data_IF_093683645976
#
_entry.id   IF_093683645976
#
_cell.length_a   1.000
_cell.length_b   1.000
_cell.length_c   1.000
_cell.angle_alpha   90.00
_cell.angle_beta   90.00
_cell.angle_gamma   90.00
#
_symmetry.space_group_name_H-M   'P 1'
#
loop_
_entity.id
_entity.type
_entity.pdbx_description
1 polymer ?
#
# COMPACT_ATOMS: atom_id res chain seq x y z
N UNK A 1 22.94 -33.44 -48.80
CA UNK A 1 22.84 -33.67 -48.07
C UNK A 1 22.86 -32.69 -47.03
N UNK A 2 21.44 -32.82 -46.38
CA UNK A 2 21.09 -31.39 -45.51
C UNK A 2 21.32 -31.26 -44.18
N UNK A 3 22.31 -31.37 -43.96
CA UNK A 3 23.10 -30.72 -42.07
C UNK A 3 22.57 -29.33 -41.90
N UNK A 4 21.85 -29.34 -40.40
CA UNK A 4 21.18 -28.68 -39.49
C UNK A 4 20.76 -27.13 -39.70
N UNK A 5 19.73 -27.60 -39.79
CA UNK A 5 18.70 -26.46 -38.76
C UNK A 5 18.55 -26.87 -37.29
N UNK A 6 18.00 -26.31 -36.23
CA UNK A 6 18.23 -26.27 -35.15
C UNK A 6 18.92 -26.24 -33.83
N UNK A 7 18.98 -24.74 -33.66
CA UNK A 7 19.94 -24.02 -32.51
C UNK A 7 19.91 -22.86 -32.04
N UNK A 8 19.15 -22.57 -32.34
CA UNK A 8 19.34 -21.02 -31.48
C UNK A 8 17.71 -19.94 -31.62
N UNK A 9 16.99 -21.05 -30.83
CA UNK A 9 15.40 -20.32 -30.27
C UNK A 9 15.41 -20.80 -28.93
N UNK A 10 16.10 -20.09 -27.79
CA UNK A 10 16.27 -19.94 -26.88
C UNK A 10 16.40 -18.62 -26.29
N UNK A 11 16.49 -17.74 -26.90
CA UNK A 11 16.31 -15.84 -26.32
C UNK A 11 15.16 -15.45 -26.21
N UNK A 12 13.83 -15.98 -25.79
CA UNK A 12 12.52 -16.17 -25.73
C UNK A 12 11.84 -15.63 -24.45
N UNK A 13 12.23 -16.30 -23.46
CA UNK A 13 11.34 -16.42 -22.40
C UNK A 13 12.34 -16.09 -20.79
N UNK A 14 12.27 -14.60 -20.83
CA UNK A 14 12.51 -13.70 -19.88
C UNK A 14 11.50 -13.28 -19.45
N UNK A 15 10.88 -14.10 -18.35
CA UNK A 15 9.29 -14.08 -18.34
C UNK A 15 8.97 -12.95 -17.40
N UNK A 16 7.78 -11.99 -17.81
CA UNK A 16 7.73 -10.51 -17.61
C UNK A 16 7.37 -11.08 -15.83
N UNK A 17 8.04 -11.54 -14.70
CA UNK A 17 7.80 -10.72 -13.67
C UNK A 17 7.71 -9.55 -13.59
N UNK A 18 5.94 -9.23 -13.56
CA UNK A 18 5.78 -7.92 -12.96
C UNK A 18 6.09 -7.87 -11.55
N UNK A 19 7.08 -7.17 -11.56
CA UNK A 19 6.96 -6.67 -10.20
C UNK A 19 5.84 -5.78 -9.43
N UNK A 20 5.69 -6.29 -8.18
CA UNK A 20 4.66 -6.10 -7.63
C UNK A 20 5.08 -4.41 -7.48
N UNK A 21 4.71 -3.46 -7.81
CA UNK A 21 5.02 -2.06 -7.39
C UNK A 21 4.37 -1.71 -6.02
N UNK A 22 5.34 -1.77 -5.00
CA UNK A 22 4.84 -1.06 -3.63
C UNK A 22 3.88 0.16 -3.87
N UNK A 23 2.57 -0.08 -3.44
CA UNK A 23 1.83 1.18 -4.11
C UNK A 23 1.23 1.86 -2.36
N UNK A 24 1.21 3.26 -2.50
CA UNK A 24 0.63 3.91 -1.87
C UNK A 24 -0.93 3.71 -1.71
N UNK A 25 -1.11 3.46 -0.59
CA UNK A 25 -2.83 3.17 -0.53
C UNK A 25 -3.40 4.60 0.48
N UNK A 26 -4.29 5.17 -0.18
CA UNK A 26 -4.94 6.46 0.10
C UNK A 26 -5.81 5.95 1.08
N UNK A 27 -6.06 6.18 2.74
CA UNK A 27 -7.46 5.99 3.32
C UNK A 27 -7.64 7.13 3.90
N UNK A 28 -9.06 7.69 4.07
CA UNK A 28 -9.57 8.63 4.34
C UNK A 28 -10.36 8.21 5.84
N UNK A 29 -9.55 9.38 6.91
CA UNK A 29 -9.65 8.65 8.83
C UNK A 29 -11.00 9.83 9.00
N UNK A 30 -11.70 10.13 9.01
CA UNK A 30 -13.26 11.04 9.15
C UNK A 30 -13.05 10.51 10.84
N UNK A 31 -12.68 12.16 11.40
CA UNK A 31 -12.91 11.79 13.15
C UNK A 31 -12.48 12.57 13.53
N UNK A 32 -13.39 13.31 14.84
CA UNK A 32 -13.89 14.53 15.63
C UNK A 32 -12.22 15.26 16.20
N UNK A 33 -12.02 16.07 15.43
CA UNK A 33 -10.42 16.35 15.35
C UNK A 33 -10.33 18.39 16.15
N UNK A 34 -11.92 18.41 16.27
CA UNK A 34 -12.27 19.97 17.16
C UNK A 34 -13.11 20.17 18.21
N UNK A 35 -13.34 20.42 18.99
CA UNK A 35 -14.61 20.48 19.94
C UNK A 35 -14.57 19.64 20.98
N UNK A 36 -15.42 19.54 22.04
CA UNK A 36 -15.31 18.67 22.90
C UNK A 36 -14.68 17.12 23.00
N UNK A 37 -14.51 16.49 22.06
CA UNK A 37 -14.55 15.42 21.38
C UNK A 37 -13.05 15.28 20.91
N UNK A 38 -12.41 16.15 20.86
CA UNK A 38 -11.06 16.13 19.82
C UNK A 38 -9.97 15.23 20.59
N UNK A 39 -10.19 15.23 21.78
CA UNK A 39 -9.60 14.13 22.80
C UNK A 39 -9.74 12.67 22.31
N UNK A 40 -10.70 12.19 22.45
CA UNK A 40 -11.60 11.22 21.36
C UNK A 40 -10.54 10.69 20.14
N UNK A 41 -10.83 11.84 19.09
CA UNK A 41 -10.35 11.44 17.70
C UNK A 41 -8.94 11.53 17.79
N UNK A 42 -8.20 12.32 18.89
CA UNK A 42 -6.95 11.64 18.42
C UNK A 42 -6.42 10.44 19.14
N UNK A 43 -6.62 10.25 20.37
CA UNK A 43 -6.66 8.42 20.39
C UNK A 43 -7.22 7.94 19.30
N UNK A 44 -8.25 7.90 18.77
CA UNK A 44 -8.34 7.02 17.90
C UNK A 44 -7.46 6.71 16.35
N UNK A 45 -7.12 8.40 16.12
CA UNK A 45 -6.15 8.50 14.85
C UNK A 45 -4.54 7.82 15.86
N UNK A 46 -4.52 8.19 16.78
CA UNK A 46 -2.78 7.32 17.35
C UNK A 46 -3.31 5.91 17.57
N UNK A 47 -4.66 5.50 17.59
CA UNK A 47 -4.55 3.99 17.71
C UNK A 47 -4.59 3.37 16.00
N UNK A 48 -5.42 4.08 15.10
CA UNK A 48 -5.09 3.60 13.98
C UNK A 48 -3.63 3.66 12.78
N UNK A 49 -2.80 4.62 13.74
CA UNK A 49 -1.46 4.92 13.61
C UNK A 49 -0.45 3.81 13.97
N UNK A 50 -0.99 3.29 15.48
CA UNK A 50 -0.09 2.87 15.72
C UNK A 50 -0.55 0.83 15.05
N UNK A 51 -1.59 0.45 14.70
CA UNK A 51 -1.42 -0.37 14.24
C UNK A 51 -1.45 -0.59 12.85
N UNK A 52 -1.31 0.40 12.30
CA UNK A 52 -0.51 0.69 10.96
C UNK A 52 1.17 0.18 10.73
N UNK A 53 1.66 0.61 12.44
CA UNK A 53 3.21 0.56 12.68
C UNK A 53 3.55 -0.74 12.70
N UNK A 54 2.46 -1.50 13.92
CA UNK A 54 3.11 -2.99 14.11
C UNK A 54 2.39 -4.07 12.84
N UNK A 55 1.72 -3.68 12.23
CA UNK A 55 1.32 -5.05 10.84
C UNK A 55 1.74 -3.96 9.33
N UNK A 56 2.46 -3.04 9.70
CA UNK A 56 3.22 -2.94 8.63
C UNK A 56 3.41 -3.64 7.48
N UNK A 57 4.23 -4.79 8.04
CA UNK A 57 4.71 -6.19 7.52
C UNK A 57 3.57 -7.24 6.40
N UNK A 58 2.49 -6.77 7.05
CA UNK A 58 1.16 -7.55 6.38
C UNK A 58 0.86 -6.83 5.17
N UNK A 59 1.22 -5.75 4.51
CA UNK A 59 0.40 -5.15 3.52
C UNK A 59 1.86 -5.58 2.30
N UNK A 60 2.05 -6.65 2.13
CA UNK A 60 2.81 -6.76 1.37
C UNK A 60 3.97 -6.25 0.03
N UNK A 61 4.46 -5.18 1.25
CA UNK A 61 4.92 -3.71 0.52
C UNK A 61 4.32 -2.92 0.49
N UNK A 62 3.38 -2.69 0.42
CA UNK A 62 1.91 -1.60 0.54
C UNK A 62 2.52 -0.81 1.40
N UNK A 63 1.74 0.75 0.84
CA UNK A 63 2.00 1.38 2.58
C UNK A 63 0.24 2.09 2.50
N UNK A 64 -0.08 2.36 3.17
CA UNK A 64 -1.02 3.26 3.97
C UNK A 64 -0.43 4.50 4.58
N UNK A 65 -1.58 5.60 3.30
CA UNK A 65 -1.33 6.58 4.17
C UNK A 65 -2.51 7.50 4.67
N UNK A 66 -2.56 7.76 5.73
CA UNK A 66 -3.94 7.82 6.77
C UNK A 66 -4.12 9.52 5.79
N UNK A 67 -5.58 9.91 5.36
CA UNK A 67 -5.57 10.96 5.26
C UNK A 67 -7.13 11.73 6.44
N UNK A 68 -6.49 12.44 7.54
CA UNK A 68 -7.12 12.79 8.13
C UNK A 68 -8.42 13.78 8.03
N UNK A 69 -9.40 13.79 8.66
CA UNK A 69 -10.38 15.07 8.29
C UNK A 69 -11.16 14.94 9.16
N UNK A 70 -11.71 16.37 9.45
CA UNK A 70 -12.45 16.58 11.09
C UNK A 70 -13.76 16.56 10.81
N UNK A 71 -14.96 15.53 11.53
CA UNK A 71 -16.18 14.65 10.97
C UNK A 71 -16.56 16.50 11.33
N UNK A 72 -16.50 17.49 11.64
CA UNK A 72 -17.27 18.67 11.77
C UNK A 72 -17.11 19.88 10.83
N UNK A 73 -15.94 19.42 9.84
CA UNK A 73 -15.27 20.36 8.84
C UNK A 73 -15.03 19.81 7.88
N UNK A 74 -15.27 18.53 6.98
CA UNK A 74 -15.02 17.56 5.97
C UNK A 74 -14.42 18.00 4.84
#
# INVERSE_FOLDING_TARGET
>A
MFRVTTGLALAGAVAFAAAAEAREIKVGFIAPKSGGAAQLGDQMEKGARLYLKLHAKELGGDTIKLIVRDSKRP
#
